data_IF_445095798895
#
_entry.id   IF_445095798895
#
_cell.length_a   1.000
_cell.length_b   1.000
_cell.length_c   1.000
_cell.angle_alpha   90.00
_cell.angle_beta   90.00
_cell.angle_gamma   90.00
#
_symmetry.space_group_name_H-M   'P 1'
#
loop_
_entity.id
_entity.type
_entity.pdbx_description
1 polymer ?
#
# COMPACT_ATOMS: atom_id res chain seq x y z
N UNK A 1 -7.84 9.03 7.21
CA UNK A 1 -6.75 9.24 6.47
C UNK A 1 -6.69 10.16 5.30
N UNK A 2 -5.82 10.38 4.70
CA UNK A 2 -5.26 11.34 3.26
C UNK A 2 -4.50 10.09 2.83
N UNK A 3 -4.15 10.58 1.38
CA UNK A 3 -3.36 9.74 0.40
C UNK A 3 -2.90 11.08 -0.62
N UNK A 4 -1.65 11.11 -1.16
CA UNK A 4 -1.09 11.41 -1.90
C UNK A 4 -0.09 10.86 -2.91
N UNK A 5 -0.73 10.62 -4.10
CA UNK A 5 0.00 9.99 -5.11
C UNK A 5 1.25 10.50 -5.72
N UNK A 6 2.54 9.44 -6.06
CA UNK A 6 3.64 10.03 -6.97
C UNK A 6 4.02 8.86 -7.96
N UNK A 7 4.62 9.27 -9.20
CA UNK A 7 5.18 8.63 -10.02
C UNK A 7 6.93 8.78 -10.42
N UNK A 8 7.68 7.73 -10.22
CA UNK A 8 9.21 7.90 -10.11
C UNK A 8 9.83 8.43 -11.38
N UNK A 9 8.64 8.92 -12.27
CA UNK A 9 8.94 9.11 -13.82
C UNK A 9 7.97 10.17 -14.21
N UNK A 10 8.11 11.56 -14.49
CA UNK A 10 7.14 12.15 -15.22
C UNK A 10 6.91 12.06 -16.53
N UNK A 11 7.99 11.51 -17.45
CA UNK A 11 7.96 10.96 -18.23
C UNK A 11 8.39 9.38 -18.55
N UNK A 12 8.12 8.42 -19.26
CA UNK A 12 8.42 6.63 -19.84
C UNK A 12 8.05 6.45 -21.12
N UNK A 13 9.12 5.32 -21.23
CA UNK A 13 9.59 4.95 -22.73
C UNK A 13 8.58 3.83 -22.91
N UNK A 14 7.57 3.41 -24.13
CA UNK A 14 6.97 1.90 -24.75
C UNK A 14 8.24 1.02 -24.12
N UNK A 15 7.45 -0.21 -23.20
CA UNK A 15 9.03 -0.96 -22.72
C UNK A 15 9.55 -0.97 -21.58
N UNK A 16 9.44 0.43 -21.07
CA UNK A 16 10.43 0.30 -19.66
C UNK A 16 9.22 -0.20 -18.75
N UNK A 17 9.53 0.65 -17.47
CA UNK A 17 8.92 0.50 -15.50
C UNK A 17 9.04 1.80 -15.30
N UNK A 18 8.23 2.21 -13.90
CA UNK A 18 8.31 2.94 -13.21
C UNK A 18 7.33 2.25 -11.92
N UNK A 19 7.72 3.38 -11.17
CA UNK A 19 7.38 2.84 -9.35
C UNK A 19 6.01 3.93 -9.18
N UNK A 20 5.00 3.68 -8.84
CA UNK A 20 3.89 4.65 -8.18
C UNK A 20 4.01 4.29 -7.03
N UNK A 21 3.76 5.28 -6.14
CA UNK A 21 3.78 5.55 -4.05
C UNK A 21 2.33 6.04 -4.42
N UNK A 22 2.04 5.85 -2.92
CA UNK A 22 0.42 6.59 -2.48
C UNK A 22 1.40 6.69 -1.59
N UNK A 23 1.10 8.09 -0.57
CA UNK A 23 1.90 8.54 0.57
C UNK A 23 0.56 8.89 1.06
N UNK A 24 0.40 7.99 2.31
CA UNK A 24 -0.58 7.95 3.17
C UNK A 24 -0.58 8.45 4.39
N UNK A 25 -1.25 9.32 5.21
CA UNK A 25 -1.35 10.02 6.65
C UNK A 25 -2.42 9.28 6.86
N UNK A 26 -2.46 8.96 8.13
CA UNK A 26 -3.10 8.00 9.37
C UNK A 26 -3.30 9.46 10.09
N UNK A 27 -4.54 10.09 10.70
CA UNK A 27 -4.48 10.77 11.75
C UNK A 27 -3.81 10.47 13.17
N UNK A 28 -3.55 11.20 14.19
CA UNK A 28 -3.34 10.46 15.61
C UNK A 28 -4.44 10.01 16.15
N UNK A 29 -3.14 9.05 17.00
CA UNK A 29 -4.49 7.78 17.52
C UNK A 29 -5.31 6.99 16.25
N UNK A 30 -5.34 7.08 15.25
CA UNK A 30 -5.69 6.03 14.19
C UNK A 30 -4.71 4.54 13.92
N UNK A 31 -5.04 4.07 13.63
CA UNK A 31 -4.68 2.71 13.26
C UNK A 31 -5.56 2.45 11.46
N UNK A 32 -4.19 1.32 10.67
CA UNK A 32 -4.85 0.99 9.80
C UNK A 32 -4.33 -0.12 9.12
N UNK A 33 -4.81 -1.28 9.42
CA UNK A 33 -4.77 -2.63 9.40
C UNK A 33 -3.58 -2.71 8.06
N UNK A 34 -2.67 -4.13 8.58
CA UNK A 34 -1.78 -4.29 7.69
C UNK A 34 -2.60 -5.74 6.49
N UNK A 35 -2.01 -5.87 5.52
CA UNK A 35 -2.71 -6.80 4.67
C UNK A 35 -2.28 -8.45 5.06
N UNK A 36 -2.21 -8.53 6.91
CA UNK A 36 -1.83 -9.57 7.70
C UNK A 36 -2.40 -9.14 8.89
N UNK A 37 -3.71 -8.83 9.04
CA UNK A 37 -3.32 -7.83 10.78
C UNK A 37 -3.79 -8.49 11.59
N UNK A 38 -3.63 -10.50 11.45
CA UNK A 38 -3.96 -11.27 12.27
C UNK A 38 -5.30 -11.51 12.79
N UNK A 39 -5.64 -11.95 13.43
CA UNK A 39 -6.94 -12.20 13.95
C UNK A 39 -7.18 -12.85 15.08
N UNK A 40 -8.00 -12.87 16.07
CA UNK A 40 -8.73 -13.72 16.85
C UNK A 40 -10.00 -14.06 17.03
N UNK A 41 -10.43 -14.68 18.19
CA UNK A 41 -11.61 -15.76 18.09
C UNK A 41 -12.49 -14.59 18.60
N UNK A 42 -12.49 -13.42 18.81
CA UNK A 42 -13.92 -12.29 18.63
C UNK A 42 -13.82 -11.42 17.59
N UNK A 43 -12.88 -10.92 17.08
CA UNK A 43 -12.60 -10.44 16.10
C UNK A 43 -11.79 -10.38 14.90
N UNK A 44 -12.42 -10.60 13.61
CA UNK A 44 -11.59 -10.55 12.39
C UNK A 44 -11.53 -9.67 11.57
N UNK A 45 -10.11 -9.01 11.40
CA UNK A 45 -9.84 -7.17 10.82
C UNK A 45 -10.18 -7.53 9.28
N UNK A 46 -10.91 -6.21 8.78
CA UNK A 46 -10.79 -6.45 7.32
C UNK A 46 -8.92 -6.29 6.89
N UNK A 47 -8.57 -7.01 6.09
CA UNK A 47 -6.77 -7.12 5.87
C UNK A 47 -6.61 -5.60 4.19
N UNK A 48 -6.01 -4.85 5.24
CA UNK A 48 -5.57 -3.96 4.35
C UNK A 48 -5.19 -4.22 2.57
N UNK A 49 -5.53 -3.51 1.54
CA UNK A 49 -5.13 -4.34 0.17
C UNK A 49 -5.05 -2.55 -0.48
N UNK A 50 -5.20 -2.94 -1.81
CA UNK A 50 -5.19 -1.69 -2.72
C UNK A 50 -5.22 -2.32 -4.30
N UNK A 51 -6.37 -1.54 -5.11
CA UNK A 51 -7.16 -1.55 -6.15
C UNK A 51 -6.67 -0.43 -6.97
N UNK A 52 -5.84 -0.90 -8.32
CA UNK A 52 -4.93 0.01 -9.30
C UNK A 52 -5.56 -0.29 -10.94
N UNK A 53 -5.77 1.11 -10.48
CA UNK A 53 -6.59 1.08 -12.39
C UNK A 53 -5.64 2.40 -12.71
N UNK A 54 -4.72 1.15 -14.02
CA UNK A 54 -3.90 1.68 -15.43
C UNK A 54 -4.35 1.04 -16.47
N UNK A 55 -5.33 1.69 -17.12
CA UNK A 55 -5.45 1.52 -18.46
C UNK A 55 -4.42 1.61 -19.22
N UNK A 56 -4.23 0.52 -19.94
CA UNK A 56 -3.19 0.70 -21.33
C UNK A 56 -1.67 0.60 -20.83
N UNK A 57 -1.54 0.32 -19.56
CA UNK A 57 -0.39 -0.28 -18.64
C UNK A 57 -0.80 -1.14 -17.68
N UNK A 58 0.49 -1.85 -16.85
CA UNK A 58 0.20 -3.13 -16.22
C UNK A 58 0.96 -2.56 -14.68
N UNK A 59 -0.02 -2.85 -14.23
CA UNK A 59 0.25 -2.62 -12.38
C UNK A 59 0.31 -4.04 -12.56
N UNK A 60 2.03 -3.94 -11.59
CA UNK A 60 2.16 -5.35 -10.83
C UNK A 60 1.15 -5.41 -9.29
N UNK A 61 1.50 -6.16 -8.50
CA UNK A 61 0.98 -6.06 -6.91
C UNK A 61 1.94 -4.96 -6.17
N UNK A 62 1.27 -4.31 -5.13
CA UNK A 62 1.42 -3.94 -4.28
C UNK A 62 2.66 -3.99 -3.38
N UNK A 63 3.67 -3.27 -2.94
CA UNK A 63 4.47 -3.44 -2.25
C UNK A 63 4.02 -2.30 -0.70
N UNK A 64 4.57 -3.18 0.20
CA UNK A 64 3.44 -2.59 1.71
C UNK A 64 5.13 -2.58 2.26
N UNK A 65 5.07 -1.44 3.92
CA UNK A 65 6.01 -1.23 4.19
C UNK A 65 6.19 -2.26 5.23
N UNK A 66 6.99 -3.03 6.12
CA UNK A 66 6.90 -3.68 7.39
C UNK A 66 6.03 -3.13 8.36
N UNK A 67 4.95 -4.04 8.43
CA UNK A 67 4.06 -3.45 9.57
C UNK A 67 4.52 -3.65 10.98
N UNK A 68 3.69 -3.30 12.29
CA UNK A 68 4.42 -3.04 13.37
C UNK A 68 3.03 -3.47 14.32
N UNK A 69 3.42 -4.46 15.40
CA UNK A 69 1.95 -4.50 16.17
C UNK A 69 1.75 -2.95 17.14
N UNK A 70 0.33 -3.22 17.02
CA UNK A 70 -0.38 -2.35 17.65
C UNK A 70 -1.35 -3.10 18.44
N UNK A 71 -0.92 -2.31 20.06
CA UNK A 71 -2.06 -2.78 21.00
C UNK A 71 -2.52 -1.76 21.69
N UNK A 72 -3.88 -2.53 21.69
CA UNK A 72 -5.52 -1.38 21.93
C UNK A 72 -5.82 -2.21 23.03
N UNK A 73 -6.80 -1.32 23.52
CA UNK A 73 -7.93 -2.16 24.76
C UNK A 73 -9.09 -1.69 24.22
N UNK A 74 -10.09 -2.33 24.26
CA UNK A 74 -11.57 -2.45 23.77
C UNK A 74 -12.75 -2.92 24.36
N UNK A 75 -12.70 -2.00 25.49
CA UNK A 75 -13.24 -3.08 27.06
C UNK A 75 -12.23 -3.45 27.58
N UNK A 76 -12.81 -4.54 28.66
CA UNK A 76 -11.57 -5.43 29.49
C UNK A 76 -10.98 -6.38 28.60
N UNK A 77 -10.42 -6.44 27.43
CA UNK A 77 -10.05 -7.06 26.31
C UNK A 77 -8.55 -6.51 25.61
N UNK A 78 -7.48 -6.95 25.95
CA UNK A 78 -6.19 -6.49 24.69
C UNK A 78 -6.46 -7.61 23.42
N UNK A 79 -6.23 -6.34 23.02
CA UNK A 79 -5.51 -6.80 21.25
C UNK A 79 -4.60 -6.74 21.07
N UNK A 80 -3.95 -6.96 19.97
CA UNK A 80 -2.85 -7.20 19.57
C UNK A 80 -2.83 -7.99 17.64
N UNK A 81 -2.77 -6.71 16.79
CA UNK A 81 -3.03 -6.70 15.57
C UNK A 81 -1.58 -5.82 14.72
N UNK A 82 -1.91 -6.39 13.57
CA UNK A 82 -0.51 -5.72 12.71
C UNK A 82 -0.97 -4.39 11.38
N UNK A 83 0.06 -3.59 11.38
CA UNK A 83 -0.77 -2.44 10.38
C UNK A 83 0.47 -1.13 10.94
N UNK A 84 -0.16 -0.25 10.53
CA UNK A 84 0.08 1.36 10.20
C UNK A 84 -0.15 2.92 10.96
N UNK A 85 0.45 3.33 11.50
CA UNK A 85 0.25 4.34 11.96
C UNK A 85 1.10 5.68 11.60
N UNK A 86 0.72 6.50 11.87
CA UNK A 86 0.98 8.01 11.34
C UNK A 86 1.25 7.98 9.59
N UNK A 87 2.36 8.03 9.39
CA UNK A 87 2.93 8.02 7.66
C UNK A 87 3.28 6.93 7.19
N UNK A 88 2.61 5.99 6.08
CA UNK A 88 3.49 4.86 5.20
C UNK A 88 3.16 5.40 3.95
N UNK A 89 3.44 4.64 3.00
CA UNK A 89 3.84 4.67 1.45
C UNK A 89 3.81 3.01 1.58
N UNK A 90 2.62 2.83 0.48
CA UNK A 90 2.50 1.58 -0.52
C UNK A 90 3.08 2.20 -2.36
N UNK A 91 3.92 0.88 -2.22
CA UNK A 91 3.82 0.99 -4.05
C UNK A 91 3.40 0.38 -5.12
N UNK A 92 3.50 0.77 -6.17
CA UNK A 92 3.09 -0.56 -7.37
C UNK A 92 4.17 -0.28 -8.38
N UNK A 93 4.65 -1.22 -8.53
CA UNK A 93 5.35 -1.33 -9.79
C UNK A 93 4.61 -1.65 -11.30
N UNK A 94 4.92 -0.70 -12.21
CA UNK A 94 3.96 -0.30 -13.34
C UNK A 94 5.18 -0.49 -14.46
N UNK A 95 4.65 -1.79 -15.33
CA UNK A 95 5.03 -2.04 -16.46
C UNK A 95 4.42 -1.06 -17.50
N UNK A 96 5.53 -0.58 -18.58
CA UNK A 96 4.82 0.25 -19.51
C UNK A 96 5.44 -0.80 -20.88
N UNK A 97 3.49 -1.04 -21.42
CA UNK A 97 3.92 -1.98 -22.75
C UNK A 97 4.72 -1.18 -23.91
N UNK A 98 5.52 -2.58 -24.64
CA UNK A 98 6.16 -1.69 -25.90
C UNK A 98 5.36 -1.28 -26.80
N UNK A 99 3.99 -1.84 -26.98
CA UNK A 99 3.07 -0.88 -27.69
C UNK A 99 2.05 -0.26 -26.85
N UNK A 100 2.59 0.48 -25.93
CA UNK A 100 1.44 1.45 -25.40
C UNK A 100 1.80 2.66 -26.08
N UNK A 101 0.62 2.86 -25.86
CA UNK A 101 0.07 4.37 -26.75
C UNK A 101 0.50 5.66 -25.92
N UNK A 102 1.27 6.38 -26.98
CA UNK A 102 1.85 8.00 -26.64
C UNK A 102 0.97 8.40 -26.30
N UNK A 103 1.33 9.79 -25.05
CA UNK A 103 0.62 10.21 -23.89
C UNK A 103 0.84 10.28 -23.17
N UNK A 104 -0.54 11.05 -22.54
CA UNK A 104 -0.97 10.50 -20.86
C UNK A 104 -1.69 9.65 -20.14
N UNK A 105 -1.31 8.63 -19.35
CA UNK A 105 -1.47 7.82 -18.66
C UNK A 105 -2.16 8.19 -17.22
N UNK A 106 -3.27 7.77 -16.56
CA UNK A 106 -3.59 7.83 -15.64
C UNK A 106 -3.77 6.31 -14.89
N UNK A 107 -2.96 6.59 -13.33
CA UNK A 107 -2.93 5.99 -12.70
C UNK A 107 -3.73 5.79 -11.45
N UNK A 108 -4.96 5.04 -11.14
CA UNK A 108 -5.79 5.65 -9.97
C UNK A 108 -5.48 4.04 -8.92
N UNK A 109 -5.21 4.50 -7.52
CA UNK A 109 -4.48 3.92 -6.59
C UNK A 109 -5.85 3.71 -5.68
N UNK A 110 -6.41 3.02 -4.80
CA UNK A 110 -7.06 2.78 -4.10
C UNK A 110 -7.24 2.02 -2.47
N UNK A 111 -6.78 2.45 -1.70
CA UNK A 111 -7.22 1.58 -0.29
C UNK A 111 -8.24 1.02 -0.29
N UNK A 112 -7.97 -0.41 0.46
CA UNK A 112 -9.03 -1.03 1.03
C UNK A 112 -8.94 -1.43 2.32
N UNK A 113 -9.75 -1.85 2.90
CA UNK A 113 -9.66 -2.81 4.11
C UNK A 113 -10.63 -1.51 5.31
N UNK A 114 -10.06 -1.28 6.59
CA UNK A 114 -10.36 -0.48 7.36
C UNK A 114 -9.56 0.17 8.68
N UNK A 115 -9.70 1.63 9.23
CA UNK A 115 -8.82 2.24 10.11
C UNK A 115 -9.57 2.32 11.53
N UNK A 116 -9.36 2.03 12.47
CA UNK A 116 -9.56 1.87 13.55
C UNK A 116 -8.92 3.43 14.61
N UNK A 117 -9.91 3.47 15.28
CA UNK A 117 -9.50 4.34 16.66
C UNK A 117 -9.72 3.77 17.67
N UNK A 118 -9.93 4.62 19.02
CA UNK A 118 -9.87 3.92 20.50
C UNK A 118 -11.25 2.97 20.28
N UNK A 119 -12.60 3.41 19.82
CA UNK A 119 -13.69 2.87 20.27
C UNK A 119 -14.08 2.25 18.85
N UNK A 120 -14.07 2.90 17.69
CA UNK A 120 -14.52 3.09 16.46
C UNK A 120 -13.50 2.47 15.47
N UNK A 121 -13.89 1.36 14.68
CA UNK A 121 -13.58 1.35 13.40
C UNK A 121 -14.39 1.83 12.00
N UNK A 122 -13.77 2.14 11.15
CA UNK A 122 -14.45 2.59 9.93
C UNK A 122 -13.63 2.19 8.62
N UNK A 123 -14.51 1.45 7.94
CA UNK A 123 -14.31 0.64 6.47
C UNK A 123 -13.78 2.00 5.48
N UNK A 124 -13.13 1.56 4.71
CA UNK A 124 -12.69 2.44 3.48
C UNK A 124 -13.22 2.42 2.30
N UNK A 125 -14.91 2.66 2.64
CA UNK A 125 -15.37 2.60 1.56
C UNK A 125 -16.56 4.09 1.04
N UNK A 126 -17.33 4.19 0.00
CA UNK A 126 -18.34 4.97 0.01
C UNK A 126 -17.57 6.51 0.15
N UNK A 127 -18.44 7.52 1.20
CA UNK A 127 -17.83 8.36 2.10
C UNK A 127 -16.42 8.56 2.81
N UNK A 128 -15.75 7.01 2.56
CA UNK A 128 -14.54 7.30 3.83
C UNK A 128 -13.78 6.55 3.04
N UNK A 129 -13.75 6.32 1.28
CA UNK A 129 -12.57 6.02 0.18
C UNK A 129 -11.67 6.88 0.18
N UNK A 130 -10.66 6.26 0.07
CA UNK A 130 -9.47 6.59 -0.14
C UNK A 130 -8.40 6.40 -1.35
N UNK A 131 -8.96 7.29 -2.39
CA UNK A 131 -8.25 7.27 -3.26
C UNK A 131 -7.51 7.97 -4.03
N UNK A 132 -6.27 7.86 -4.61
CA UNK A 132 -5.72 9.14 -5.64
C UNK A 132 -4.93 8.74 -6.80
N UNK A 133 -5.05 9.75 -7.74
CA UNK A 133 -4.69 9.71 -9.08
C UNK A 133 -3.28 10.38 -9.53
N UNK A 134 -2.66 9.60 -10.95
CA UNK A 134 -1.46 10.60 -11.07
C UNK A 134 -1.29 10.13 -12.37
N UNK A 135 -0.46 11.10 -13.34
CA UNK A 135 -0.06 11.19 -14.19
C UNK A 135 0.80 11.16 -14.82
N UNK A 136 0.93 10.17 -15.64
CA UNK A 136 2.46 9.59 -16.46
C UNK A 136 1.94 9.92 -17.79
N UNK A 137 3.17 10.20 -18.71
CA UNK A 137 3.65 10.32 -19.82
C UNK A 137 4.52 9.60 -20.30
N UNK A 138 3.41 8.90 -21.42
CA UNK A 138 4.23 8.01 -22.36
C UNK A 138 5.29 8.61 -23.56
N UNK A 139 6.08 8.56 -23.91
CA UNK A 139 6.74 9.24 -24.77
C UNK A 139 7.92 8.73 -25.50
N UNK A 140 9.16 9.67 -25.88
CA UNK A 140 9.98 8.82 -26.69
C UNK A 140 11.27 9.36 -25.44
N UNK A 141 11.14 9.65 -24.18
CA UNK A 141 12.24 9.78 -23.43
C UNK A 141 11.96 9.35 -22.28
N UNK A 142 12.85 9.18 -21.16
CA UNK A 142 12.79 8.57 -19.93
C UNK A 142 12.92 10.55 -19.14
N UNK A 143 12.57 10.57 -18.04
CA UNK A 143 12.31 11.75 -17.41
C UNK A 143 11.58 11.27 -15.87
N UNK A 144 13.00 11.31 -14.92
CA UNK A 144 12.69 11.08 -13.39
C UNK A 144 11.70 12.08 -12.64
N UNK A 145 10.97 12.24 -11.93
CA UNK A 145 10.15 12.90 -11.58
C UNK A 145 11.06 13.42 -9.95
N UNK A 146 11.13 15.17 -10.18
CA UNK A 146 12.31 15.42 -9.40
C UNK A 146 11.39 15.11 -7.87
N UNK A 147 10.35 15.11 -7.51
CA UNK A 147 9.93 15.11 -6.58
C UNK A 147 10.06 13.47 -5.69
N UNK A 148 10.33 12.49 -6.27
CA UNK A 148 10.59 11.42 -6.28
C UNK A 148 12.25 11.48 -5.40
N UNK A 149 12.41 11.05 -4.26
CA UNK A 149 13.20 11.36 -3.51
C UNK A 149 13.87 10.16 -3.24
N UNK A 150 15.51 10.75 -2.63
CA UNK A 150 16.37 9.50 -1.94
C UNK A 150 15.57 8.24 -0.81
N UNK A 151 14.81 8.60 0.17
CA UNK A 151 14.04 8.35 0.89
C UNK A 151 12.66 7.47 0.78
N UNK A 152 12.45 8.13 -0.62
CA UNK A 152 11.28 7.33 -1.16
C UNK A 152 11.62 6.23 -2.13
N UNK A 153 13.11 5.72 -2.37
CA UNK A 153 13.81 5.14 -3.31
C UNK A 153 14.05 3.90 -2.12
N UNK A 154 14.73 4.72 -0.90
CA UNK A 154 14.97 3.46 0.39
C UNK A 154 13.52 2.93 0.94
N UNK A 155 12.73 3.46 0.67
CA UNK A 155 11.34 2.69 1.33
C UNK A 155 11.19 1.73 0.62
N UNK A 156 10.99 2.50 -0.79
CA UNK A 156 10.52 1.37 -1.81
C UNK A 156 11.55 -0.06 -1.97
N UNK A 157 12.79 0.32 -1.67
CA UNK A 157 14.25 -1.25 -1.55
C UNK A 157 13.40 -1.84 -0.13
N UNK A 158 12.83 -1.29 0.74
CA UNK A 158 12.43 -2.04 1.59
C UNK A 158 11.16 -2.65 1.86
N UNK A 159 9.93 -2.14 0.99
CA UNK A 159 8.67 -2.60 0.79
C UNK A 159 8.67 -3.85 0.06
N UNK A 160 7.54 -4.47 0.56
CA UNK A 160 7.27 -6.18 0.54
C UNK A 160 5.64 -6.67 -0.31
N UNK A 161 6.25 -7.87 -1.19
CA UNK A 161 4.35 -7.88 -1.29
C UNK A 161 3.65 -8.59 0.39
N UNK A 162 2.58 -8.14 0.20
CA UNK A 162 1.81 -8.57 1.40
C UNK A 162 1.97 -10.03 1.50
N UNK A 163 2.66 -11.55 0.91
CA UNK A 163 2.44 -12.65 1.45
C UNK A 163 3.76 -12.52 2.17
N UNK A 164 4.92 -11.33 1.95
CA UNK A 164 6.17 -11.71 2.99
C UNK A 164 5.29 -11.51 4.33
N UNK A 165 5.11 -10.14 4.66
CA UNK A 165 3.84 -9.97 5.68
C UNK A 165 3.22 -11.21 6.53
N UNK A 166 2.45 -12.41 5.59
CA UNK A 166 2.06 -13.02 6.09
C UNK A 166 2.52 -14.11 6.38
N UNK A 167 3.88 -14.12 5.61
CA UNK A 167 4.86 -15.46 6.14
C UNK A 167 5.62 -15.04 7.24
N UNK A 168 5.32 -13.59 7.93
CA UNK A 168 6.04 -13.11 9.06
C UNK A 168 5.39 -13.83 10.08
N UNK A 169 4.29 -13.42 9.85
CA UNK A 169 3.32 -14.03 11.20
C UNK A 169 3.12 -15.01 11.37
N UNK A 170 2.96 -15.90 10.08
CA UNK A 170 3.05 -17.25 10.72
C UNK A 170 3.62 -17.97 11.75
N UNK A 171 2.94 -18.71 13.14
CA UNK A 171 3.62 -19.32 14.27
C UNK A 171 4.74 -20.62 13.15
N UNK A 172 5.72 -20.27 13.87
CA UNK A 172 7.03 -21.33 13.47
C UNK A 172 6.24 -22.49 13.33
N UNK A 173 6.32 -23.46 12.52
CA UNK A 173 5.86 -24.97 12.62
C UNK A 173 6.49 -25.27 13.81
N UNK A 174 5.87 -26.24 15.13
CA UNK A 174 6.32 -26.83 16.03
C UNK A 174 7.38 -27.71 14.64
N UNK A 175 8.37 -27.75 14.95
CA UNK A 175 9.08 -29.44 14.47
C UNK A 175 8.10 -30.48 15.46
N UNK A 176 7.30 -31.35 15.23
CA UNK A 176 7.18 -32.46 15.67
C UNK A 176 8.28 -33.54 15.99
N UNK A 177 8.04 -33.65 17.00
CA UNK A 177 9.54 -35.02 17.51
C UNK A 177 9.25 -36.01 16.89
N UNK A 178 9.83 -36.72 15.81
CA UNK A 178 10.02 -38.08 15.43
C UNK A 178 9.56 -39.02 16.40
#
# INVERSE_FOLDING_TARGET
MTARPLASHAQVTPGSRLDVAINATIADKWFYYSPDPGKNELFEPTPAGMVVQAPGLEARQPLWPMDKPHHYQFSDQKFVNNGYEGRFVVFVPVLVPSDAARGRHTISLRLTGQVCGEDLCVPLEGANTVEAKVEVEVGDTMAPNPQWTADLADRLAQAVPADTLRMRHRPARARSPA
#
